data_IF_994313695854
#
_entry.id   IF_994313695854
#
_cell.length_a   1.000
_cell.length_b   1.000
_cell.length_c   1.000
_cell.angle_alpha   90.00
_cell.angle_beta   90.00
_cell.angle_gamma   90.00
#
_symmetry.space_group_name_H-M   'P 1'
#
loop_
_entity.id
_entity.type
_entity.pdbx_description
1 polymer ?
#
# COMPACT_ATOMS: atom_id res chain seq x y z
N UNK A 1 -8.80 -15.90 -24.23
CA UNK A 1 -8.83 -16.08 -22.89
C UNK A 1 -7.37 -15.70 -22.24
N UNK A 2 -7.09 -15.01 -20.85
CA UNK A 2 -5.97 -14.42 -20.42
C UNK A 2 -5.49 -15.61 -19.75
N UNK A 3 -4.33 -15.85 -19.98
CA UNK A 3 -3.37 -16.84 -19.72
C UNK A 3 -2.80 -16.26 -18.34
N UNK A 4 -3.30 -16.92 -16.94
CA UNK A 4 -2.37 -16.54 -15.95
C UNK A 4 -1.74 -17.44 -15.08
N UNK A 5 -0.53 -16.83 -15.49
CA UNK A 5 0.68 -17.50 -14.48
C UNK A 5 0.78 -17.60 -13.28
N UNK A 6 0.26 -18.64 -12.82
CA UNK A 6 0.35 -18.30 -11.21
C UNK A 6 1.63 -18.21 -10.75
N UNK A 7 1.61 -17.34 -9.78
CA UNK A 7 3.15 -17.09 -8.80
C UNK A 7 3.36 -18.00 -8.31
N UNK A 8 4.63 -18.58 -8.72
CA UNK A 8 5.72 -19.87 -7.57
C UNK A 8 6.45 -18.46 -6.79
N UNK A 9 6.64 -19.11 -5.91
CA UNK A 9 7.02 -18.23 -4.50
C UNK A 9 8.71 -17.97 -4.65
N UNK A 10 8.79 -17.35 -5.90
CA UNK A 10 10.21 -16.79 -6.67
C UNK A 10 10.01 -15.20 -6.46
N UNK A 11 10.56 -14.77 -5.59
CA UNK A 11 10.97 -13.31 -5.99
C UNK A 11 10.05 -11.87 -5.67
N UNK A 12 9.50 -11.68 -5.00
CA UNK A 12 9.28 -10.22 -4.88
C UNK A 12 10.58 -10.18 -3.67
N UNK A 13 11.58 -9.20 -4.10
CA UNK A 13 12.68 -8.93 -3.58
C UNK A 13 12.81 -8.09 -2.65
N UNK A 14 13.03 -8.29 -1.01
CA UNK A 14 12.75 -7.21 -0.30
C UNK A 14 11.89 -7.83 0.93
N UNK A 15 12.27 -7.58 2.62
CA UNK A 15 11.06 -8.09 3.37
C UNK A 15 9.78 -7.73 3.01
N UNK A 16 9.52 -9.13 2.70
CA UNK A 16 7.47 -8.79 1.73
C UNK A 16 7.66 -7.75 1.24
N UNK A 17 7.50 -8.16 -0.24
CA UNK A 17 7.08 -6.64 -1.04
C UNK A 17 5.82 -5.89 -0.90
N UNK A 18 6.19 -4.69 -0.84
CA UNK A 18 4.73 -3.93 -0.97
C UNK A 18 3.71 -3.97 -1.21
N UNK A 19 2.68 -3.95 -0.28
CA UNK A 19 1.29 -4.47 -0.89
C UNK A 19 0.88 -6.32 0.08
N UNK A 20 2.14 -6.40 0.48
CA UNK A 20 1.42 -7.65 0.68
C UNK A 20 1.02 -7.78 2.70
N UNK A 21 0.65 -9.33 2.57
CA UNK A 21 -0.70 -9.16 3.50
C UNK A 21 0.39 -9.55 4.93
N UNK A 22 0.74 -8.78 6.02
CA UNK A 22 1.99 -9.10 6.84
C UNK A 22 1.53 -10.23 7.91
N UNK A 23 0.05 -10.22 8.01
CA UNK A 23 -0.59 -11.10 9.42
C UNK A 23 -1.39 -12.43 9.04
N UNK A 24 -1.58 -13.46 9.45
CA UNK A 24 -2.83 -14.18 9.77
C UNK A 24 -3.83 -13.69 10.20
N UNK A 25 -3.80 -12.35 10.25
CA UNK A 25 -5.18 -11.96 11.45
C UNK A 25 -5.93 -11.72 10.35
N UNK A 26 -7.35 -12.01 10.42
CA UNK A 26 -9.17 -11.31 9.78
C UNK A 26 -8.64 -10.00 9.42
N UNK A 27 -8.76 -9.26 7.97
CA UNK A 27 -8.09 -8.62 7.50
C UNK A 27 -10.07 -8.20 6.34
N UNK A 28 -9.90 -6.76 6.23
CA UNK A 28 -10.99 -6.49 5.46
C UNK A 28 -10.13 -5.85 4.07
N UNK A 29 -11.13 -6.53 2.82
CA UNK A 29 -10.69 -6.19 1.23
C UNK A 29 -11.74 -5.70 0.81
N UNK A 30 -11.41 -4.38 -0.26
CA UNK A 30 -12.65 -4.25 -0.95
C UNK A 30 -12.06 -3.90 -2.44
N UNK A 31 -12.83 -4.26 -3.50
CA UNK A 31 -12.07 -3.86 -4.26
C UNK A 31 -13.22 -3.07 -5.45
N UNK A 32 -12.23 -1.73 -5.63
CA UNK A 32 -12.41 -0.62 -6.26
C UNK A 32 -11.57 0.14 -7.74
N UNK A 33 -12.29 0.98 -8.33
CA UNK A 33 -11.52 1.29 -9.45
C UNK A 33 -10.14 2.44 -9.52
N UNK A 34 -9.23 2.26 -9.84
CA UNK A 34 -7.93 3.44 -9.91
C UNK A 34 -8.40 4.32 -10.91
N UNK A 35 -8.07 5.63 -10.36
CA UNK A 35 -8.30 6.70 -11.19
C UNK A 35 -7.00 6.56 -12.55
N UNK A 36 -5.84 6.38 -11.80
CA UNK A 36 -4.57 6.87 -12.29
C UNK A 36 -3.75 5.20 -12.17
N UNK A 37 -2.54 5.61 -12.24
CA UNK A 37 -1.50 4.10 -12.25
C UNK A 37 -1.44 4.45 -10.37
N UNK A 38 -1.12 3.62 -9.94
CA UNK A 38 -1.57 3.19 -8.53
C UNK A 38 -0.44 2.48 -7.78
N UNK A 39 0.76 2.82 -7.10
CA UNK A 39 1.38 1.90 -6.78
C UNK A 39 0.94 0.74 -5.53
N UNK A 40 1.94 -0.09 -5.28
CA UNK A 40 1.57 -1.32 -4.34
C UNK A 40 1.85 -0.47 -2.85
N UNK A 41 0.72 -1.36 -2.05
CA UNK A 41 1.33 -1.15 -0.69
C UNK A 41 1.63 0.65 -0.09
N UNK A 42 0.82 1.42 -0.88
CA UNK A 42 0.79 2.98 -0.72
C UNK A 42 -0.71 2.96 -0.15
N UNK A 43 -1.09 3.84 0.79
CA UNK A 43 -2.04 4.51 2.09
C UNK A 43 -3.00 5.24 -0.04
N UNK A 44 -4.69 5.04 0.28
CA UNK A 44 -5.07 5.80 -0.74
C UNK A 44 -6.44 6.51 -0.10
N UNK A 45 -7.22 7.54 -0.50
CA UNK A 45 -8.26 8.02 -0.82
C UNK A 45 -9.64 7.57 -1.47
N UNK A 46 -10.32 7.49 -1.44
CA UNK A 46 -11.68 7.00 -2.30
C UNK A 46 -12.48 8.37 -1.97
N UNK A 47 -13.12 9.04 -3.34
CA UNK A 47 -13.61 10.23 -3.60
C UNK A 47 -14.48 9.87 -5.01
N UNK A 48 -16.04 9.33 -4.97
CA UNK A 48 -16.60 9.17 -5.97
C UNK A 48 -16.58 8.28 -6.47
N UNK A 49 -16.29 6.93 -5.74
CA UNK A 49 -15.87 5.53 -6.38
C UNK A 49 -14.57 5.42 -7.08
N UNK A 50 -13.74 6.40 -7.10
CA UNK A 50 -12.46 6.55 -7.62
C UNK A 50 -11.45 6.48 -6.76
N UNK A 51 -10.14 5.61 -6.81
CA UNK A 51 -9.04 5.62 -5.58
C UNK A 51 -8.53 6.12 -6.08
N UNK A 52 -7.16 7.50 -5.63
CA UNK A 52 -6.24 7.92 -5.46
C UNK A 52 -5.21 7.63 -4.57
N UNK A 53 -3.87 8.30 -5.04
CA UNK A 53 -2.96 8.25 -3.63
C UNK A 53 -3.26 9.22 -2.23
N UNK A 54 -3.03 8.83 -1.26
CA UNK A 54 -3.49 9.78 -0.03
C UNK A 54 -2.72 10.84 -0.18
N UNK A 55 -2.79 11.77 0.07
CA UNK A 55 -1.79 13.12 0.43
C UNK A 55 -1.99 13.40 2.16
N UNK A 56 -0.76 13.32 2.62
CA UNK A 56 -0.65 13.62 4.15
C UNK A 56 -1.66 13.27 5.40
N UNK A 57 -1.76 11.72 5.06
CA UNK A 57 -2.47 10.89 5.99
C UNK A 57 -4.08 11.26 6.55
N UNK A 58 -4.93 12.53 5.71
CA UNK A 58 -6.16 12.75 5.58
C UNK A 58 -6.99 11.80 4.87
N UNK A 59 -8.27 11.30 5.37
CA UNK A 59 -9.18 10.48 4.62
C UNK A 59 -8.79 9.59 4.08
N UNK A 60 -7.52 8.98 4.92
CA UNK A 60 -7.07 7.72 3.87
C UNK A 60 -8.25 6.22 4.19
N UNK A 61 -8.59 5.94 3.37
CA UNK A 61 -9.37 4.62 2.85
C UNK A 61 -8.99 3.64 3.49
N UNK A 62 -8.24 3.21 3.00
CA UNK A 62 -7.31 1.95 3.48
C UNK A 62 -5.59 1.68 2.45
N UNK A 63 -5.25 0.80 2.17
CA UNK A 63 -4.05 0.57 1.62
C UNK A 63 -3.88 -0.61 0.49
N UNK A 64 -3.04 -0.49 -0.71
CA UNK A 64 -3.31 -1.04 -1.86
C UNK A 64 -2.74 -2.10 -1.69
N UNK A 65 -2.98 -3.58 -1.84
CA UNK A 65 -2.44 -4.54 -2.29
C UNK A 65 -2.19 -4.95 -3.37
N UNK A 66 -0.80 -6.02 -3.72
CA UNK A 66 -0.35 -5.97 -4.81
C UNK A 66 -1.23 -7.55 -5.46
N UNK A 67 -0.43 -7.49 -6.73
CA UNK A 67 -1.20 -8.74 -7.44
C UNK A 67 -0.34 -10.05 -6.99
N UNK A 68 -1.66 -11.26 -7.08
CA UNK A 68 -0.68 -12.14 -7.05
C UNK A 68 -0.46 -13.14 -8.09
N UNK A 69 -0.47 -12.07 -9.46
CA UNK A 69 -0.62 -12.66 -10.79
C UNK A 69 0.59 -11.62 -11.51
N UNK A 70 0.96 -12.12 -12.07
CA UNK A 70 1.36 -11.33 -13.95
C UNK A 70 0.62 -10.95 -14.90
N UNK A 71 0.61 -10.04 -15.41
CA UNK A 71 0.01 -10.25 -17.18
C UNK A 71 0.86 -10.30 -17.78
N UNK A 72 0.43 -11.32 -18.73
CA UNK A 72 1.58 -11.74 -20.20
C UNK A 72 2.49 -10.55 -20.59
N UNK A 73 1.65 -9.01 -20.49
CA UNK A 73 1.95 -8.17 -20.92
C UNK A 73 3.21 -7.16 -20.36
N UNK A 74 2.63 -7.79 -19.00
CA UNK A 74 3.61 -6.85 -17.69
C UNK A 74 5.22 -7.26 -17.49
N UNK A 75 5.73 -5.87 -17.61
CA UNK A 75 7.47 -6.49 -17.12
C UNK A 75 7.34 -6.82 -15.44
N UNK A 76 8.24 -7.75 -15.33
CA UNK A 76 8.16 -8.50 -13.53
C UNK A 76 8.30 -7.57 -13.06
N UNK A 77 8.83 -6.39 -13.20
CA UNK A 77 9.57 -4.98 -11.98
C UNK A 77 8.40 -3.69 -12.31
N UNK A 78 7.43 -3.76 -12.42
CA UNK A 78 6.12 -2.83 -12.36
C UNK A 78 5.52 -2.79 -11.09
N UNK A 79 5.47 -2.20 -10.60
CA UNK A 79 5.31 -2.31 -8.74
C UNK A 79 3.91 -1.66 -8.47
N UNK A 80 3.08 -2.00 -9.29
CA UNK A 80 1.83 -1.03 -9.59
C UNK A 80 0.40 -1.09 -10.29
N UNK A 81 -0.94 -0.31 -9.91
CA UNK A 81 -2.18 -1.11 -10.86
C UNK A 81 -2.17 0.10 -12.07
N UNK A 82 -2.65 -0.50 -13.06
CA UNK A 82 -3.25 0.69 -14.36
C UNK A 82 -3.85 1.32 -14.00
N UNK A 83 -4.12 2.40 -14.62
CA UNK A 83 -5.37 3.27 -14.63
C UNK A 83 -6.85 2.50 -15.13
N UNK A 84 -7.75 2.65 -14.53
CA UNK A 84 -8.91 1.79 -14.52
C UNK A 84 -9.03 0.42 -14.29
N UNK A 85 -8.27 -0.14 -13.61
CA UNK A 85 -8.26 -1.72 -12.81
C UNK A 85 -8.79 -1.62 -11.83
N UNK A 86 -9.49 -2.63 -11.75
CA UNK A 86 -10.44 -2.81 -10.17
C UNK A 86 -8.93 -3.12 -9.60
N UNK A 87 -8.69 -2.36 -8.03
CA UNK A 87 -7.82 -2.85 -7.27
C UNK A 87 -8.39 -3.15 -5.85
N UNK A 88 -7.52 -4.10 -5.08
CA UNK A 88 -7.68 -4.45 -3.91
C UNK A 88 -7.32 -3.38 -2.81
N UNK A 89 -8.02 -3.06 -2.02
CA UNK A 89 -7.65 -2.02 -1.24
C UNK A 89 -7.81 -2.91 0.51
N UNK A 90 -7.10 -2.71 1.27
CA UNK A 90 -6.79 -3.45 2.40
C UNK A 90 -7.55 -2.45 3.41
N UNK A 91 -8.71 -2.62 4.39
CA UNK A 91 -9.10 -1.54 4.98
C UNK A 91 -9.20 -2.14 6.96
N UNK A 92 -8.44 -3.14 6.95
CA UNK A 92 -8.24 -3.26 8.14
C UNK A 92 -7.50 -4.64 7.97
N UNK A 93 -6.72 -4.99 9.02
CA UNK A 93 -5.61 -5.96 8.75
C UNK A 93 -3.76 -5.07 8.89
N UNK A 94 -2.94 -6.37 8.83
CA UNK A 94 -1.58 -5.85 8.61
C UNK A 94 -1.01 -6.05 7.68
N UNK A 95 -0.32 -4.95 6.92
CA UNK A 95 0.10 -5.12 5.35
C UNK A 95 1.14 -4.46 5.68
N UNK A 96 2.74 -4.94 4.80
CA UNK A 96 3.33 -4.58 4.51
C UNK A 96 3.26 -3.05 3.21
N UNK A 97 3.65 -1.43 3.89
CA UNK A 97 3.79 -0.51 3.12
C UNK A 97 5.08 -0.20 2.81
N UNK A 98 4.69 0.71 2.02
CA UNK A 98 6.32 1.49 1.10
C UNK A 98 6.34 2.59 2.45
N UNK A 99 8.05 2.79 2.56
CA UNK A 99 8.31 3.66 3.90
C UNK A 99 8.95 4.62 3.14
N UNK A 100 9.33 6.09 3.67
CA UNK A 100 9.94 7.11 3.07
C UNK A 100 10.76 7.50 4.30
N UNK A 101 11.33 6.88 5.31
CA UNK A 101 12.10 7.10 6.27
C UNK A 101 12.14 5.75 7.07
N UNK A 102 13.59 5.51 8.01
CA UNK A 102 13.84 4.71 8.80
C UNK A 102 12.39 4.50 10.05
N UNK A 103 11.87 3.49 10.02
CA UNK A 103 10.67 3.61 11.37
C UNK A 103 11.26 2.47 12.06
N UNK A 104 10.68 2.26 13.34
CA UNK A 104 11.33 1.00 14.15
C UNK A 104 9.48 0.57 14.65
N UNK A 105 9.84 -0.58 15.07
CA UNK A 105 8.68 -1.41 15.42
C UNK A 105 8.02 -0.53 16.54
N UNK A 106 6.59 -0.35 17.01
CA UNK A 106 6.09 0.12 17.97
C UNK A 106 5.42 1.86 17.69
N UNK A 107 6.42 2.33 16.54
CA UNK A 107 5.95 3.47 16.20
C UNK A 107 4.93 3.85 15.62
N UNK A 108 4.31 4.98 15.99
CA UNK A 108 2.86 5.69 15.56
C UNK A 108 3.01 5.74 13.76
N UNK A 109 2.03 5.19 12.70
CA UNK A 109 2.49 4.86 11.74
C UNK A 109 1.33 6.46 11.02
N UNK A 110 2.17 7.52 10.10
CA UNK A 110 1.22 7.94 9.45
C UNK A 110 1.32 8.04 7.55
N UNK A 111 0.53 9.11 6.99
CA UNK A 111 0.97 8.78 4.88
C UNK A 111 1.54 10.27 4.94
N UNK A 112 2.82 10.45 4.50
CA UNK A 112 3.11 11.18 3.64
C UNK A 112 2.66 12.09 2.25
N UNK A 113 3.11 12.29 1.55
CA UNK A 113 3.30 12.75 -0.03
C UNK A 113 2.73 11.50 -0.40
N UNK A 114 1.74 11.04 -1.42
CA UNK A 114 1.97 9.87 -2.20
C UNK A 114 1.47 9.09 -1.81
N UNK A 115 0.76 8.88 -0.73
CA UNK A 115 0.28 7.18 -0.03
C UNK A 115 1.76 6.60 0.79
N UNK A 116 3.12 6.91 0.89
CA UNK A 116 4.27 6.55 1.25
C UNK A 116 3.68 6.87 2.85
N UNK A 117 4.64 5.80 4.15
CA UNK A 117 4.39 5.77 4.81
C UNK A 117 5.64 6.01 5.77
N UNK A 118 5.19 7.17 6.96
CA UNK A 118 6.33 7.35 7.71
C UNK A 118 5.87 7.15 9.10
N UNK A 119 6.84 7.68 10.42
CA UNK A 119 6.89 7.88 11.74
C UNK A 119 5.55 8.94 12.07
N UNK A 120 4.64 8.74 12.14
CA UNK A 120 3.89 10.26 12.69
C UNK A 120 4.82 11.32 13.74
N UNK A 121 4.31 12.70 13.20
CA UNK A 121 5.23 13.68 14.38
C UNK A 121 3.62 13.89 15.14
N UNK A 122 4.12 15.27 15.98
CA UNK A 122 3.00 15.93 16.68
C UNK A 122 1.90 16.35 15.44
N UNK A 123 0.31 16.33 16.21
CA UNK A 123 -0.18 16.64 14.82
C UNK A 123 -0.54 15.61 13.57
N UNK A 124 -0.01 15.00 13.44
CA UNK A 124 -0.39 13.94 12.42
C UNK A 124 -1.58 12.66 12.44
N UNK A 125 -2.50 12.40 11.47
CA UNK A 125 -3.41 11.60 11.96
C UNK A 125 -2.57 10.18 11.60
N UNK A 126 -2.91 9.35 12.92
CA UNK A 126 -2.31 8.58 13.32
C UNK A 126 -3.32 6.96 12.85
N UNK A 127 -2.79 6.40 11.65
CA UNK A 127 -3.54 5.62 10.52
C UNK A 127 -3.46 4.22 10.88
N UNK A 128 -2.21 3.89 11.79
CA UNK A 128 -1.58 2.68 12.50
C UNK A 128 -0.58 2.20 13.60
N UNK A 129 0.06 1.66 13.03
CA UNK A 129 0.84 0.96 14.08
C UNK A 129 2.40 0.06 13.65
N UNK A 130 3.68 0.58 12.90
CA UNK A 130 4.88 -0.23 12.41
C UNK A 130 4.96 -1.85 13.48
N UNK A 131 4.63 -2.75 12.77
CA UNK A 131 4.84 -3.76 13.41
C UNK A 131 6.39 -4.38 13.47
N UNK A 132 7.36 -4.20 12.47
CA UNK A 132 8.78 -4.50 12.66
C UNK A 132 9.66 -3.02 11.98
N UNK A 133 10.96 -3.21 12.64
CA UNK A 133 11.75 -2.34 11.93
C UNK A 133 12.05 -2.20 10.21
N UNK A 134 11.88 -0.97 9.80
CA UNK A 134 11.65 -0.51 8.47
C UNK A 134 13.36 0.12 8.45
N UNK A 135 14.18 -0.36 7.29
CA UNK A 135 15.12 0.46 6.65
C UNK A 135 14.85 1.19 5.62
N UNK A 136 14.93 2.85 5.41
CA UNK A 136 14.97 3.51 4.05
C UNK A 136 16.35 3.37 3.73
N UNK A 137 16.26 3.12 2.39
CA UNK A 137 17.37 2.99 1.49
C UNK A 137 16.65 4.31 0.38
N UNK A 138 17.65 5.35 0.64
CA UNK A 138 17.26 6.37 -0.71
C UNK A 138 17.86 5.75 -1.75
N UNK A 139 18.50 4.91 -1.93
CA UNK A 139 19.27 4.64 -3.97
C UNK A 139 18.01 3.53 -4.26
N UNK A 140 16.86 3.07 -3.42
CA UNK A 140 15.93 2.51 -3.71
C UNK A 140 14.79 2.93 -4.61
N UNK A 141 14.80 4.54 -4.84
CA UNK A 141 14.07 5.63 -5.28
C UNK A 141 14.74 5.63 -6.58
N UNK A 142 15.64 4.76 -7.10
CA UNK A 142 16.12 4.92 -8.57
C UNK A 142 15.11 4.67 -9.81
N UNK A 143 14.83 5.07 -10.90
CA UNK A 143 14.32 4.76 -11.90
C UNK A 143 15.15 3.49 -13.18
N UNK A 144 16.07 3.38 -12.58
CA UNK A 144 16.93 2.31 -12.74
C UNK A 144 17.18 0.95 -12.39
N UNK A 145 17.31 1.26 -10.90
CA UNK A 145 17.87 0.11 -9.84
C UNK A 145 16.55 -0.77 -9.37
N UNK A 146 16.39 -1.75 -9.94
CA UNK A 146 15.67 -2.80 -9.31
C UNK A 146 14.38 -2.98 -8.40
N UNK A 147 13.61 -2.26 -8.63
CA UNK A 147 12.03 -1.64 -7.58
C UNK A 147 12.24 -1.96 -6.41
N UNK A 148 13.21 -2.09 -5.29
CA UNK A 148 13.20 -1.88 -4.29
C UNK A 148 12.65 -0.70 -3.61
N UNK A 149 11.38 -0.94 -3.25
CA UNK A 149 10.94 0.02 -2.27
C UNK A 149 11.03 -0.15 -1.40
N UNK A 150 11.69 0.52 -0.07
CA UNK A 150 11.73 0.30 0.92
C UNK A 150 10.67 -0.19 2.03
N UNK A 151 10.68 -1.26 2.84
CA UNK A 151 9.07 -1.12 3.23
C UNK A 151 9.09 -1.71 5.05
N UNK A 152 7.85 -1.63 5.44
CA UNK A 152 7.76 -2.07 6.73
C UNK A 152 6.24 -2.62 6.93
N UNK A 153 5.82 -3.76 7.78
CA UNK A 153 4.63 -4.03 7.89
C UNK A 153 4.07 -3.48 8.99
N UNK A 154 2.94 -2.80 8.84
CA UNK A 154 2.05 -1.70 9.36
C UNK A 154 0.89 -2.37 9.51
N UNK A 155 0.40 -2.38 11.15
CA UNK A 155 -1.17 -2.62 11.28
C UNK A 155 -1.74 -1.62 11.54
N UNK A 156 -2.85 -1.45 10.43
CA UNK A 156 -3.74 -0.17 10.12
C UNK A 156 -5.20 -0.49 11.22
N UNK A 157 -4.70 0.84 11.70
CA UNK A 157 -6.05 1.07 12.94
C UNK A 157 -7.21 2.29 12.10
N UNK A 158 -7.62 1.94 11.19
CA UNK A 158 -8.27 3.18 10.61
C UNK A 158 -10.05 3.06 11.52
N UNK A 159 -9.71 4.01 12.64
CA UNK A 159 -11.24 3.88 13.34
C UNK A 159 -12.35 3.92 12.74
N UNK A 160 -13.24 3.33 12.96
CA UNK A 160 -14.44 3.38 12.64
C UNK A 160 -14.37 3.11 10.78
N UNK A 161 -16.13 2.20 10.52
CA UNK A 161 -15.82 2.22 8.90
C UNK A 161 -16.37 3.17 8.31
N UNK A 162 -15.67 3.53 6.75
CA UNK A 162 -15.51 4.36 6.47
C UNK A 162 -16.75 5.07 6.16
N UNK A 163 -17.56 6.08 6.34
CA UNK A 163 -18.81 6.45 6.24
C UNK A 163 -18.68 7.31 4.94
N UNK A 164 -19.19 6.29 4.51
CA UNK A 164 -19.27 6.94 2.64
C UNK A 164 -20.04 8.04 2.24
N UNK A 165 -19.40 9.16 1.88
CA UNK A 165 -19.35 10.43 2.08
C UNK A 165 -21.16 10.52 1.46
N UNK A 166 -22.08 11.11 2.31
CA UNK A 166 -23.27 11.34 1.66
C UNK A 166 -23.15 11.78 0.48
N UNK A 167 -23.78 10.99 -0.91
CA UNK A 167 -24.05 12.02 -2.01
C UNK A 167 -25.38 12.83 -1.77
N UNK A 168 -24.65 14.23 -2.32
CA UNK A 168 -25.54 15.57 -2.91
C UNK A 168 -26.66 14.67 -3.88
#
# INVERSE_FOLDING_TARGET
>A
MPNFIPQGTGYVSGPLGAGTIATNQPYVVNTDHAADVVPFGIAVTKTNNVIAPAANGTGVYGVVLNRYYIQSWDSRDVEQWDAKDEIPVMRSGAVTVQISADVKAGDPATVGNGGVFKTAAAGDTVIGQFLDDGKFNASSVSKTDFGQVSTAPVQLNLGAPYATPASK
#
